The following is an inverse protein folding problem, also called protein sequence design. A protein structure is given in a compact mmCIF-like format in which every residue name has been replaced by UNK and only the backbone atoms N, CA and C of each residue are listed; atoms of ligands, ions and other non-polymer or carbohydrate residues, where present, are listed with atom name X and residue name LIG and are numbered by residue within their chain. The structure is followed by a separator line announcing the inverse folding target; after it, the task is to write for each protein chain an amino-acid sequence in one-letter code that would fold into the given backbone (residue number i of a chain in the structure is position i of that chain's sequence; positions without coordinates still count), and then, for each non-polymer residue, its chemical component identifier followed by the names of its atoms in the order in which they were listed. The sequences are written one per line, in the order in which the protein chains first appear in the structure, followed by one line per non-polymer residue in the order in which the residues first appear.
data_IF_706188846220
#
_entry.id   IF_706188846220
#
_cell.length_a   1.000
_cell.length_b   1.000
_cell.length_c   1.000
_cell.angle_alpha   90.00
_cell.angle_beta   90.00
_cell.angle_gamma   90.00
#
_symmetry.space_group_name_H-M   'P 1'
#
loop_
_entity.id
_entity.type
_entity.pdbx_description
1 polymer ?
#
# COMPACT_ATOMS: atom_id res chain seq x y z
N UNK A 1 -6.32 -20.71 29.41
CA UNK A 1 -5.48 -19.82 28.78
C UNK A 1 -6.49 -19.38 27.90
N UNK A 2 -6.81 -18.48 28.23
CA UNK A 2 -7.73 -17.71 27.44
C UNK A 2 -7.35 -17.22 25.89
N UNK A 3 -7.69 -17.91 24.76
CA UNK A 3 -7.38 -17.31 23.44
C UNK A 3 -8.27 -16.04 23.64
N UNK A 4 -7.90 -14.82 23.43
CA UNK A 4 -8.46 -13.55 23.37
C UNK A 4 -8.31 -13.50 21.60
N UNK A 5 -9.44 -13.88 21.15
CA UNK A 5 -9.98 -13.88 19.26
C UNK A 5 -10.12 -12.57 18.78
N UNK A 6 -8.71 -11.64 18.50
CA UNK A 6 -9.05 -10.63 17.86
C UNK A 6 -9.88 -10.36 16.83
N UNK A 7 -10.97 -9.93 16.61
CA UNK A 7 -11.69 -10.45 15.57
C UNK A 7 -11.17 -9.27 14.17
N UNK A 8 -10.94 -9.41 13.37
CA UNK A 8 -10.25 -8.87 12.05
C UNK A 8 -11.44 -7.04 12.11
N UNK A 9 -11.33 -5.85 12.61
CA UNK A 9 -12.18 -5.12 12.33
C UNK A 9 -12.54 -4.69 10.56
N UNK A 10 -13.38 -5.01 10.31
CA UNK A 10 -14.02 -4.86 9.30
C UNK A 10 -14.78 -3.65 9.04
N UNK A 11 -14.48 -2.50 8.64
CA UNK A 11 -15.79 -2.03 8.76
C UNK A 11 -16.21 -1.68 7.07
N UNK A 12 -17.26 -2.31 7.15
CA UNK A 12 -18.17 -2.05 6.07
C UNK A 12 -18.94 -1.20 6.18
N UNK A 13 -18.46 0.08 5.16
CA UNK A 13 -19.32 1.18 5.05
C UNK A 13 -20.63 0.13 4.38
N UNK A 14 -21.71 0.48 5.07
CA UNK A 14 -23.46 -0.04 4.53
C UNK A 14 -23.72 1.00 3.31
N UNK A 15 -23.53 0.21 2.22
CA UNK A 15 -24.00 0.74 0.84
C UNK A 15 -24.57 1.77 0.66
N UNK A 16 -24.30 2.53 0.24
CA UNK A 16 -24.70 3.71 -0.16
C UNK A 16 -26.13 3.45 -0.91
N UNK A 17 -26.85 4.16 -0.79
CA UNK A 17 -27.92 4.28 -1.77
C UNK A 17 -27.44 4.78 -3.59
N UNK A 18 -25.89 4.87 -3.74
CA UNK A 18 -25.83 4.87 -5.00
C UNK A 18 -25.05 3.75 -5.54
N UNK A 19 -24.94 2.66 -4.78
CA UNK A 19 -24.76 1.39 -5.45
C UNK A 19 -23.12 1.53 -5.38
N UNK A 20 -22.54 2.78 -5.46
CA UNK A 20 -21.16 2.47 -5.10
C UNK A 20 -20.41 1.68 -3.59
N UNK A 21 -19.51 0.75 -3.92
CA UNK A 21 -18.44 -0.02 -3.02
C UNK A 21 -17.44 0.44 -2.98
N UNK A 22 -16.83 0.41 -1.95
CA UNK A 22 -14.70 0.37 -1.85
C UNK A 22 -14.60 -0.15 -0.83
N UNK A 23 -13.69 -1.41 -1.40
CA UNK A 23 -13.08 -2.02 0.25
C UNK A 23 -11.51 -2.07 0.21
N UNK A 24 -11.67 -1.58 1.36
CA UNK A 24 -9.72 -1.73 1.31
C UNK A 24 -9.04 -3.14 2.20
N UNK A 25 -8.05 -3.33 1.98
CA UNK A 25 -7.24 -4.36 2.73
C UNK A 25 -5.88 -3.77 3.52
N UNK A 26 -5.13 -3.48 4.61
CA UNK A 26 -4.15 -3.38 5.60
C UNK A 26 -3.37 -4.40 5.78
N UNK A 27 -3.41 -5.24 5.28
CA UNK A 27 -2.30 -6.25 5.54
C UNK A 27 -3.01 -7.94 6.73
N UNK A 28 -2.30 -8.56 6.73
CA UNK A 28 -2.51 -9.87 7.62
C UNK A 28 -1.62 -9.67 8.74
N UNK A 29 -0.84 -9.26 9.18
CA UNK A 29 -0.07 -9.04 9.91
C UNK A 29 -0.12 -8.85 11.60
N UNK A 30 -0.40 -9.37 12.42
CA UNK A 30 -0.63 -9.23 13.96
C UNK A 30 -0.42 -7.91 14.38
N UNK A 31 -1.24 -7.42 14.54
CA UNK A 31 -1.23 -6.19 15.09
C UNK A 31 -0.32 -6.46 16.74
N UNK A 32 0.43 -7.22 16.61
CA UNK A 32 0.90 -7.84 17.95
C UNK A 32 0.89 -7.35 19.06
N UNK A 33 1.55 -7.75 20.30
CA UNK A 33 1.42 -7.53 21.26
C UNK A 33 2.05 -6.12 22.37
N UNK A 34 2.56 -5.39 21.03
CA UNK A 34 3.08 -3.94 21.13
C UNK A 34 2.25 -2.83 20.15
N UNK A 35 1.15 -3.06 19.73
CA UNK A 35 -0.03 -2.72 19.74
C UNK A 35 -0.38 -0.96 20.77
N UNK A 36 0.15 0.21 20.61
CA UNK A 36 -0.53 0.61 21.98
C UNK A 36 -1.92 1.56 21.60
N UNK A 37 -2.65 1.91 22.07
CA UNK A 37 -4.07 2.52 21.94
C UNK A 37 -3.87 3.81 20.62
N UNK A 38 -2.52 4.53 20.89
CA UNK A 38 -2.78 5.91 19.98
C UNK A 38 -2.35 5.11 18.67
N UNK A 39 -1.73 4.07 18.63
CA UNK A 39 -1.33 3.78 17.53
C UNK A 39 -2.08 2.86 16.76
N UNK A 40 -3.61 2.22 17.43
CA UNK A 40 -4.62 1.30 16.75
C UNK A 40 -5.10 2.85 16.10
N UNK A 41 -5.35 3.58 17.03
CA UNK A 41 -6.40 5.08 16.52
C UNK A 41 -5.96 6.13 15.24
N UNK A 42 -4.45 5.85 14.97
CA UNK A 42 -3.62 6.33 13.95
C UNK A 42 -3.82 5.66 12.58
N UNK A 43 -3.34 4.19 12.69
CA UNK A 43 -3.98 3.48 11.91
C UNK A 43 -5.67 3.29 11.46
N UNK A 44 -6.53 3.54 12.21
CA UNK A 44 -8.12 3.71 12.30
C UNK A 44 -7.86 5.10 11.12
N UNK A 45 -7.64 5.96 11.87
CA UNK A 45 -7.51 7.18 11.19
C UNK A 45 -6.72 7.44 9.51
N UNK A 46 -6.15 6.29 9.46
CA UNK A 46 -5.40 6.57 8.39
C UNK A 46 -6.09 5.52 6.96
N UNK A 47 -6.68 4.24 7.20
CA UNK A 47 -7.42 3.97 6.85
C UNK A 47 -8.93 4.66 6.28
N UNK A 48 -9.22 5.04 7.34
CA UNK A 48 -10.48 6.11 7.52
C UNK A 48 -10.21 6.80 6.06
N UNK A 49 -8.85 7.73 6.08
CA UNK A 49 -8.35 8.45 5.22
C UNK A 49 -8.16 8.11 3.66
N UNK A 50 -7.76 6.77 3.67
CA UNK A 50 -7.54 6.19 2.75
C UNK A 50 -9.36 5.43 1.90
N UNK A 51 -10.22 5.60 2.38
CA UNK A 51 -11.35 4.96 2.23
C UNK A 51 -12.49 6.51 1.79
N UNK A 52 -12.17 7.62 2.39
CA UNK A 52 -12.52 9.07 2.07
C UNK A 52 -12.16 9.30 0.53
N UNK A 53 -10.38 9.56 0.47
CA UNK A 53 -9.80 9.64 -0.86
C UNK A 53 -9.98 8.68 -2.29
N UNK A 54 -10.27 7.05 -1.88
CA UNK A 54 -10.98 6.74 -2.97
C UNK A 54 -12.61 6.39 -2.89
N UNK A 55 -13.48 6.79 -2.39
CA UNK A 55 -14.97 7.19 -2.46
C UNK A 55 -15.12 8.22 -3.14
N UNK A 56 -14.48 9.34 -2.91
CA UNK A 56 -14.52 10.63 -3.09
C UNK A 56 -14.77 10.82 -5.07
N UNK A 57 -13.36 10.57 -5.12
CA UNK A 57 -13.46 9.72 -6.78
C UNK A 57 -14.87 8.69 -7.19
N UNK A 58 -14.98 8.04 -6.73
CA UNK A 58 -15.98 7.14 -7.13
C UNK A 58 -17.41 7.90 -6.96
N UNK A 59 -17.60 8.77 -6.00
CA UNK A 59 -18.86 9.59 -5.95
C UNK A 59 -18.90 10.72 -6.74
N UNK A 60 -17.62 11.35 -7.48
CA UNK A 60 -17.61 12.53 -8.58
C UNK A 60 -17.77 11.50 -9.71
N UNK A 61 -17.77 9.75 -9.70
CA UNK A 61 -17.88 9.41 -10.96
C UNK A 61 -16.73 9.08 -11.85
N UNK A 62 -15.44 9.00 -11.03
CA UNK A 62 -14.40 8.63 -11.85
C UNK A 62 -14.17 6.85 -12.19
N UNK A 63 -13.60 6.89 -12.53
CA UNK A 63 -12.54 5.33 -13.30
C UNK A 63 -12.61 4.61 -11.70
N UNK A 64 -12.81 2.95 -11.27
CA UNK A 64 -12.45 2.75 -10.01
C UNK A 64 -11.14 2.40 -10.13
N UNK A 65 -10.33 2.62 -10.81
CA UNK A 65 -9.18 2.19 -10.84
C UNK A 65 -8.13 3.40 -9.98
N UNK A 66 -8.83 4.65 -10.38
CA UNK A 66 -8.28 6.03 -9.66
C UNK A 66 -8.79 5.91 -8.41
N UNK A 67 -9.69 5.64 -8.01
CA UNK A 67 -10.10 5.21 -6.55
C UNK A 67 -9.62 4.05 -5.80
N UNK A 68 -8.91 3.23 -6.19
CA UNK A 68 -8.28 2.04 -5.52
C UNK A 68 -6.86 2.66 -5.73
N UNK A 69 -6.21 3.89 -6.97
CA UNK A 69 -5.12 4.17 -6.57
C UNK A 69 -4.88 5.64 -5.59
N UNK A 70 -5.77 5.61 -5.31
CA UNK A 70 -5.90 6.99 -4.15
C UNK A 70 -6.26 6.63 -2.91
N UNK A 71 -6.76 5.37 -2.25
CA UNK A 71 -6.57 4.86 -1.48
C UNK A 71 -5.51 4.48 -1.16
N UNK A 72 -4.64 3.45 -2.25
CA UNK A 72 -3.51 2.96 -1.68
C UNK A 72 -2.31 3.98 -1.77
N UNK A 73 -2.35 5.50 -2.31
CA UNK A 73 -1.31 6.51 -1.89
C UNK A 73 -1.41 6.87 -0.31
N UNK A 74 -2.86 6.72 0.23
CA UNK A 74 -2.61 6.99 1.64
C UNK A 74 -2.41 6.44 2.53
N UNK A 75 -1.95 4.94 1.60
CA UNK A 75 -1.48 4.13 2.75
C UNK A 75 -0.51 3.44 2.50
N UNK A 76 0.34 4.12 1.40
CA UNK A 76 2.10 4.07 0.79
C UNK A 76 2.38 5.17 1.51
N UNK A 77 1.99 6.19 1.65
CA UNK A 77 2.71 7.33 2.54
C UNK A 77 2.67 7.32 3.97
N UNK A 78 1.74 6.36 4.67
CA UNK A 78 1.63 5.76 5.62
C UNK A 78 2.49 5.08 6.97
N UNK A 79 3.11 5.51 7.97
CA UNK A 79 4.59 4.53 8.38
C UNK A 79 3.71 3.08 9.02
N UNK A 80 2.40 3.50 9.19
CA UNK A 80 1.65 2.28 9.92
C UNK A 80 1.33 1.12 9.10
N UNK A 81 1.69 0.95 7.92
CA UNK A 81 1.36 -0.22 6.67
C UNK A 81 2.46 -0.84 6.58
N UNK A 82 2.44 -2.14 5.72
CA UNK A 82 3.46 -2.47 4.72
C UNK A 82 3.30 -2.25 3.32
N UNK A 83 3.58 -0.84 3.44
CA UNK A 83 3.53 -0.71 2.00
C UNK A 83 4.18 0.66 1.81
N UNK A 84 4.77 1.25 0.81
CA UNK A 84 5.58 2.63 0.30
C UNK A 84 6.68 2.66 1.80
N UNK A 85 6.39 3.69 2.63
CA UNK A 85 6.44 4.17 4.10
C UNK A 85 6.52 3.49 4.69
N UNK A 86 7.21 2.46 5.18
CA UNK A 86 6.83 1.37 6.15
C UNK A 86 6.81 0.13 6.02
N UNK A 87 7.43 -0.19 4.83
CA UNK A 87 7.37 -1.59 4.00
C UNK A 87 8.55 -1.74 4.84
N UNK A 88 8.22 -3.44 5.43
CA UNK A 88 9.00 -4.19 5.58
C UNK A 88 10.53 -4.60 5.16
N UNK A 89 11.39 -4.64 5.93
CA UNK A 89 12.86 -4.61 5.11
C UNK A 89 12.99 -5.77 5.03
N UNK A 90 14.27 -5.91 3.94
CA UNK A 90 14.70 -7.34 3.64
C UNK A 90 16.07 -7.63 4.80
N UNK A 91 16.27 -9.00 4.76
CA UNK A 91 17.41 -9.13 5.82
C UNK A 91 18.78 -8.27 5.87
N UNK A 92 19.00 -7.44 4.49
CA UNK A 92 19.85 -6.61 3.90
C UNK A 92 20.04 -4.95 5.00
N UNK A 93 18.52 -4.95 5.14
CA UNK A 93 18.20 -3.88 5.41
C UNK A 93 17.85 -3.11 4.35
N UNK A 94 17.12 -3.27 3.66
CA UNK A 94 16.27 -2.72 2.61
C UNK A 94 14.95 -2.46 2.63
N UNK A 95 14.40 -1.29 1.94
CA UNK A 95 12.87 -1.47 1.95
C UNK A 95 12.95 -1.76 0.47
N UNK A 96 12.01 -3.23 -0.19
CA UNK A 96 11.68 -3.55 -1.20
C UNK A 96 10.04 -3.60 -1.19
N UNK A 97 9.78 -3.10 -2.71
CA UNK A 97 8.19 -3.07 -2.47
C UNK A 97 7.69 -4.13 -3.94
N UNK A 98 6.64 -4.45 -3.44
CA UNK A 98 5.88 -5.09 -4.60
C UNK A 98 4.20 -4.23 -4.69
N UNK A 99 3.70 -3.80 -6.56
CA UNK A 99 2.75 -3.45 -6.15
C UNK A 99 1.97 -4.23 -7.41
N UNK A 100 0.54 -4.02 -7.40
CA UNK A 100 0.15 -4.78 -8.53
C UNK A 100 -1.62 -3.89 -8.80
N UNK A 101 -1.31 -3.52 -10.23
CA UNK A 101 -3.14 -2.91 -10.43
C UNK A 101 -3.62 -3.46 -11.21
N UNK A 102 -4.79 -3.96 -11.00
CA UNK A 102 -6.27 -4.55 -11.97
C UNK A 102 -6.93 -3.81 -12.09
N UNK A 103 -7.88 -3.48 -13.69
CA UNK A 103 -8.93 -2.93 -14.11
C UNK A 103 -9.67 -4.09 -14.47
N UNK A 104 -11.01 -3.39 -14.37
CA UNK A 104 -12.45 -4.14 -14.37
C UNK A 104 -12.44 -4.86 -15.96
N UNK A 105 -11.60 -4.75 -16.97
CA UNK A 105 -11.73 -5.50 -18.18
C UNK A 105 -10.54 -6.42 -18.35
N UNK A 106 -8.90 -6.40 -17.09
CA UNK A 106 -9.06 -7.87 -16.88
C UNK A 106 -7.42 -7.13 -17.30
N UNK A 107 -6.96 -5.75 -17.85
CA UNK A 107 -6.12 -4.68 -18.10
C UNK A 107 -5.04 -5.05 -16.58
N UNK A 108 -4.06 -5.84 -16.17
CA UNK A 108 -2.71 -5.73 -15.19
C UNK A 108 -1.44 -4.91 -15.29
N UNK A 109 -0.85 -4.83 -14.57
CA UNK A 109 0.32 -3.90 -14.21
C UNK A 109 1.62 -4.26 -13.37
N UNK A 110 1.74 -4.56 -12.97
CA UNK A 110 2.73 -4.79 -11.82
C UNK A 110 4.46 -4.40 -11.61
N UNK A 111 4.73 -4.08 -10.58
CA UNK A 111 5.99 -4.00 -10.34
C UNK A 111 6.70 -5.40 -8.91
N UNK A 112 7.60 -5.77 -9.41
CA UNK A 112 8.38 -6.28 -7.88
C UNK A 112 9.99 -5.94 -7.45
N UNK A 113 10.23 -6.10 -6.34
CA UNK A 113 11.58 -5.23 -6.23
C UNK A 113 12.02 -4.04 -6.10
N UNK A 114 10.70 -2.89 -6.40
CA UNK A 114 11.13 -1.32 -6.31
C UNK A 114 11.22 -1.09 -4.77
N UNK A 115 12.61 -0.57 -5.10
CA UNK A 115 13.57 0.10 -3.92
C UNK A 115 13.66 1.72 -3.88
N UNK A 116 13.13 2.65 -4.81
CA UNK A 116 13.20 4.11 -4.88
C UNK A 116 11.83 4.70 -5.16
N UNK A 117 11.02 4.03 -5.97
CA UNK A 117 9.50 3.94 -6.54
C UNK A 117 8.57 5.05 -4.95
N UNK A 118 9.02 6.12 -5.02
CA UNK A 118 7.87 6.56 -3.56
C UNK A 118 6.27 6.03 -3.40
N UNK A 119 5.71 5.76 -4.49
CA UNK A 119 4.34 5.40 -4.39
C UNK A 119 4.80 3.99 -5.28
N UNK A 120 4.50 3.04 -5.18
CA UNK A 120 4.87 1.52 -5.99
C UNK A 120 3.59 1.17 -6.86
N UNK A 121 2.28 1.75 -6.25
CA UNK A 121 1.02 1.75 -7.00
C UNK A 121 1.31 2.38 -8.31
N UNK A 122 1.95 3.73 -8.61
CA UNK A 122 1.96 4.53 -9.89
C UNK A 122 3.21 3.09 -10.55
N UNK A 123 3.83 2.78 -10.00
CA UNK A 123 4.73 1.93 -10.91
C UNK A 123 4.04 0.74 -12.14
N UNK A 124 3.25 0.11 -10.89
CA UNK A 124 2.64 -0.31 -11.31
C UNK A 124 1.28 -0.18 -12.73
N UNK A 125 0.72 0.73 -12.34
CA UNK A 125 0.18 2.08 -13.62
C UNK A 125 0.66 1.73 -14.87
N UNK A 126 2.07 2.39 -14.51
CA UNK A 126 2.77 2.90 -15.91
C UNK A 126 3.55 1.73 -16.20
N UNK A 127 3.39 0.47 -15.87
CA UNK A 127 3.52 -0.92 -16.42
C UNK A 127 2.30 -1.05 -17.04
N UNK A 128 1.27 -0.93 -16.45
CA UNK A 128 0.16 -1.34 -17.40
C UNK A 128 -0.29 -0.49 -18.45
N UNK A 129 0.22 1.20 -18.65
CA UNK A 129 -0.33 2.11 -19.37
C UNK A 129 0.37 1.98 -20.38
N UNK A 130 2.11 1.80 -19.78
CA UNK A 130 3.19 2.54 -20.97
C UNK A 130 3.94 1.31 -21.45
N UNK A 131 3.60 0.26 -21.18
CA UNK A 131 4.13 -0.86 -21.71
C UNK A 131 3.65 -2.31 -22.15
N UNK A 132 3.57 -3.15 -22.84
CA UNK A 132 3.24 -4.13 -23.21
C UNK A 132 3.46 -5.86 -22.11
N UNK A 133 4.39 -5.17 -21.50
CA UNK A 133 4.42 -6.28 -19.67
C UNK A 133 3.81 -6.10 -18.69
N UNK A 134 2.90 -7.08 -18.36
CA UNK A 134 2.39 -7.43 -17.11
C UNK A 134 3.10 -7.05 -15.80
N UNK A 135 4.16 -7.50 -15.60
CA UNK A 135 5.15 -7.43 -15.03
C UNK A 135 6.73 -7.46 -15.36
N UNK A 136 7.19 -5.79 -14.07
CA UNK A 136 8.41 -5.52 -14.28
C UNK A 136 9.10 -6.29 -12.61
N UNK A 137 9.94 -6.52 -12.44
CA UNK A 137 10.85 -7.30 -11.74
C UNK A 137 12.21 -6.45 -11.41
N UNK A 138 12.75 -5.80 -10.54
CA UNK A 138 13.25 -5.17 -10.55
C UNK A 138 13.89 -4.39 -11.33
N UNK A 139 12.91 -3.20 -11.74
CA UNK A 139 13.70 -2.17 -12.90
C UNK A 139 14.57 -1.60 -12.84
N UNK A 140 15.10 -1.07 -13.91
CA UNK A 140 16.42 -0.10 -13.81
C UNK A 140 15.80 0.81 -13.19
N UNK A 141 16.56 2.29 -12.58
CA UNK A 141 16.43 3.36 -13.09
C UNK A 141 16.28 4.27 -14.01
N UNK A 142 16.56 4.09 -15.10
CA UNK A 142 16.03 4.00 -16.58
C UNK A 142 14.86 3.79 -16.76
N UNK A 143 14.05 2.57 -16.71
CA UNK A 143 13.19 2.37 -17.02
C UNK A 143 12.46 2.72 -15.91
N UNK A 144 12.29 3.36 -14.71
CA UNK A 144 11.76 4.37 -13.68
C UNK A 144 11.70 5.83 -13.85
N UNK A 145 12.23 6.02 -14.65
CA UNK A 145 12.59 7.58 -14.90
C UNK A 145 12.09 7.68 -16.39
N UNK A 146 11.71 7.01 -16.74
CA UNK A 146 10.85 6.89 -18.62
C UNK A 146 9.25 6.47 -18.24
N UNK A 147 8.97 6.10 -17.15
CA UNK A 147 7.76 6.21 -16.53
C UNK A 147 7.23 7.28 -15.75
N UNK A 148 8.14 8.17 -15.63
CA UNK A 148 8.05 9.46 -15.01
C UNK A 148 7.32 9.66 -13.57
N UNK A 149 7.13 8.36 -12.45
CA UNK A 149 6.88 8.33 -11.28
C UNK A 149 8.11 8.90 -10.49
N UNK A 150 7.33 9.32 -9.01
CA UNK A 150 7.95 10.25 -8.61
C UNK A 150 9.01 9.03 -7.62
N UNK A 151 10.49 9.49 -7.48
CA UNK A 151 11.31 8.03 -6.51
C UNK A 151 12.22 9.24 -5.16
N UNK A 152 12.65 8.72 -4.16
CA UNK A 152 12.44 8.35 -3.04
C UNK A 152 14.04 7.80 -2.72
N UNK A 153 14.79 8.38 -1.76
CA UNK A 153 16.06 7.81 -1.34
C UNK A 153 15.49 6.21 -0.93
N UNK A 154 16.05 5.35 -1.07
CA UNK A 154 15.37 4.09 0.37
C UNK A 154 15.31 4.56 1.58
N UNK A 155 15.79 5.28 2.53
CA UNK A 155 15.81 5.71 3.66
C UNK A 155 14.68 6.37 3.91
N UNK A 156 13.90 7.07 3.14
CA UNK A 156 12.71 7.64 3.00
C UNK A 156 11.20 6.75 3.67
N UNK A 157 11.73 5.34 2.86
CA UNK A 157 10.60 4.23 3.90
C UNK A 157 10.93 3.46 4.95
N UNK A 158 12.11 3.79 5.12
CA UNK A 158 12.57 2.88 6.09
C UNK A 158 12.01 3.76 7.70
N UNK A 159 11.52 2.76 8.82
CA UNK A 159 11.03 3.46 10.12
C UNK A 159 11.68 2.84 10.93
N UNK A 160 11.35 3.65 12.66
CA UNK A 160 12.40 3.29 13.41
C UNK A 160 11.86 1.94 13.61
N UNK A 161 10.78 1.21 13.72
CA UNK A 161 10.10 0.49 14.17
C UNK A 161 10.40 -0.46 12.79
N UNK A 162 10.60 -0.50 11.73
CA UNK A 162 11.14 -1.69 11.12
C UNK A 162 12.45 -1.85 11.22
N UNK A 163 13.08 -0.94 11.41
CA UNK A 163 14.67 -1.63 11.88
C UNK A 163 14.64 -2.31 13.11
N UNK A 164 12.93 -1.88 14.39
CA UNK A 164 13.63 -3.05 15.33
C UNK A 164 12.67 -4.33 15.11
N UNK A 165 12.14 -4.32 13.94
CA UNK A 165 10.99 -5.26 13.96
C UNK A 165 12.88 -6.44 12.94
N UNK A 166 13.62 -5.78 12.14
CA UNK A 166 14.88 -6.24 11.59
C UNK A 166 15.39 -7.06 12.78
N UNK A 167 15.99 -6.42 13.23
CA UNK A 167 16.91 -6.76 14.53
C UNK A 167 15.84 -7.64 15.78
N UNK A 168 15.09 -7.76 15.67
CA UNK A 168 14.64 -8.85 16.43
C UNK A 168 14.39 -10.26 15.64
N UNK A 169 14.25 -10.00 14.39
CA UNK A 169 13.77 -11.12 13.41
C UNK A 169 15.47 -11.89 13.13
N UNK A 170 16.35 -11.18 13.37
CA UNK A 170 18.05 -11.28 13.34
C UNK A 170 18.58 -12.32 14.48
N UNK A 171 18.07 -11.98 16.23
CA UNK A 171 18.32 -12.58 16.77
C UNK A 171 17.71 -13.90 17.10
#
# INVERSE_FOLDING_TARGET
MTTSSVSPVTTELAGSETGITLVIHAGAGSRGKHSTPERIAQVELDLQRALDAGYQLLESGAPAHEAVVAAIHVMEDAPEFNAGRGAALTSDGIAQMDACLMTGDGEVGAVAGVSTVKNPIDAARAVKEQTKHVLFADPTDAEIADWGVATESNEYFITEQRRQSLAEAQS
#
